data_IF_314678474675
#
_entry.id   IF_314678474675
#
_cell.length_a   1.000
_cell.length_b   1.000
_cell.length_c   1.000
_cell.angle_alpha   90.00
_cell.angle_beta   90.00
_cell.angle_gamma   90.00
#
_symmetry.space_group_name_H-M   'P 1'
#
loop_
_entity.id
_entity.type
_entity.pdbx_description
1 polymer ?
#
# COMPACT_ATOMS: atom_id res chain seq x y z
N UNK A 1 12.06 21.88 2.37
CA UNK A 1 12.11 21.06 3.79
C UNK A 1 12.38 19.32 3.62
N UNK A 2 12.83 19.17 4.73
CA UNK A 2 13.13 18.14 4.83
C UNK A 2 11.32 17.18 5.32
N UNK A 3 11.01 15.67 4.44
CA UNK A 3 10.57 14.86 4.93
C UNK A 3 10.96 14.46 6.20
N UNK A 4 9.18 14.52 7.43
CA UNK A 4 9.36 14.24 8.30
C UNK A 4 8.39 12.62 8.68
N UNK A 5 9.15 11.83 9.04
CA UNK A 5 9.00 10.15 9.77
C UNK A 5 9.03 10.49 10.93
N UNK A 6 7.78 9.84 11.85
CA UNK A 6 8.23 9.85 12.82
C UNK A 6 8.27 8.53 13.31
N UNK A 7 9.22 7.99 14.40
CA UNK A 7 10.05 7.09 15.09
C UNK A 7 10.93 7.35 13.64
N UNK A 8 11.64 5.71 13.68
CA UNK A 8 12.66 5.14 12.86
C UNK A 8 12.61 4.29 11.74
N UNK A 9 11.23 4.32 11.00
CA UNK A 9 10.48 3.84 9.89
C UNK A 9 10.20 2.39 9.68
N UNK A 10 11.08 1.52 11.05
CA UNK A 10 11.16 0.65 10.31
C UNK A 10 9.72 -0.43 10.62
N UNK A 11 9.03 0.45 11.08
CA UNK A 11 7.24 -0.12 11.65
C UNK A 11 7.07 -0.85 9.99
N UNK A 12 6.59 -2.16 10.05
CA UNK A 12 5.90 -2.78 9.19
C UNK A 12 4.69 -2.86 8.43
N UNK A 13 4.22 -2.64 7.55
CA UNK A 13 2.94 -2.27 6.60
C UNK A 13 2.69 -3.18 5.28
N UNK A 14 1.62 -3.79 5.25
CA UNK A 14 0.74 -4.21 3.97
C UNK A 14 0.15 -2.84 3.26
N UNK A 15 0.68 -3.04 2.00
CA UNK A 15 0.15 -1.75 1.25
C UNK A 15 -0.08 -2.40 0.15
N UNK A 16 -1.59 -2.18 -0.47
CA UNK A 16 -2.17 -2.91 -1.75
C UNK A 16 -2.41 -1.45 -2.73
N UNK A 17 -2.62 -1.88 -4.04
CA UNK A 17 -2.84 -0.79 -4.83
C UNK A 17 -4.08 -0.71 -5.16
N UNK A 18 -4.60 0.45 -5.47
CA UNK A 18 -6.38 0.20 -5.22
C UNK A 18 -7.35 -0.88 -6.39
N UNK A 19 -6.88 -0.54 -7.78
CA UNK A 19 -6.98 -1.71 -8.35
C UNK A 19 -7.47 -2.77 -8.35
N UNK A 20 -6.32 -3.08 -7.84
CA UNK A 20 -6.20 -4.57 -7.17
C UNK A 20 -7.34 -4.73 -6.29
N UNK A 21 -6.76 -4.25 -4.99
CA UNK A 21 -8.17 -4.04 -3.89
C UNK A 21 -9.59 -3.90 -4.54
N UNK A 22 -9.96 -3.15 -5.44
CA UNK A 22 -10.75 -2.84 -6.19
C UNK A 22 -11.59 -4.31 -7.03
N UNK A 23 -10.20 -5.15 -7.92
CA UNK A 23 -10.71 -6.23 -8.38
C UNK A 23 -10.73 -7.68 -7.61
N UNK A 24 -9.79 -7.39 -6.28
CA UNK A 24 -10.14 -8.55 -5.56
C UNK A 24 -11.81 -8.40 -4.53
N UNK A 25 -12.08 -7.31 -4.48
CA UNK A 25 -13.98 -7.08 -3.68
C UNK A 25 -14.68 -7.30 -5.14
N UNK A 26 -14.70 -6.88 -6.10
CA UNK A 26 -15.22 -7.29 -7.38
C UNK A 26 -15.32 -8.99 -7.23
N UNK A 27 -14.72 -9.29 -7.19
CA UNK A 27 -14.12 -10.95 -7.50
C UNK A 27 -14.97 -11.79 -6.40
N UNK A 28 -14.98 -11.04 -4.95
CA UNK A 28 -15.54 -11.78 -3.90
C UNK A 28 -17.29 -11.69 -3.91
N UNK A 29 -17.65 -10.47 -4.54
CA UNK A 29 -19.10 -10.27 -4.88
C UNK A 29 -19.53 -11.34 -5.92
N UNK A 30 -18.80 -11.40 -6.84
CA UNK A 30 -19.03 -12.30 -8.26
C UNK A 30 -19.46 -14.15 -7.73
N UNK A 31 -18.67 -14.11 -7.18
CA UNK A 31 -17.76 -15.60 -6.51
C UNK A 31 -18.43 -16.46 -5.25
N UNK A 32 -18.60 -15.31 -4.26
CA UNK A 32 -19.45 -15.63 -2.96
C UNK A 32 -20.65 -16.19 -3.00
N UNK A 33 -20.52 -17.73 -2.37
CA UNK A 33 -21.91 -18.33 -2.46
C UNK A 33 -22.50 -18.34 -0.98
N UNK A 34 -21.49 -17.32 -0.02
CA UNK A 34 -22.39 -17.91 1.78
C UNK A 34 -22.77 -16.68 1.53
N UNK A 35 -23.74 -16.92 2.41
CA UNK A 35 -24.80 -15.48 2.84
C UNK A 35 -24.01 -14.21 3.87
N UNK A 36 -22.73 -15.00 4.20
CA UNK A 36 -21.81 -14.27 5.13
C UNK A 36 -20.48 -14.51 4.82
N UNK A 37 -19.58 -13.80 4.64
CA UNK A 37 -18.25 -14.02 4.08
C UNK A 37 -17.03 -12.97 4.52
N UNK A 38 -16.39 -13.48 5.92
CA UNK A 38 -15.39 -12.88 6.34
C UNK A 38 -13.82 -13.21 5.44
N UNK A 39 -13.70 -12.16 4.83
CA UNK A 39 -12.04 -12.21 3.89
C UNK A 39 -11.50 -11.03 4.18
N UNK A 40 -9.76 -11.91 4.17
CA UNK A 40 -9.07 -10.08 3.86
C UNK A 40 -8.58 -10.19 2.87
N UNK A 41 -8.27 -9.29 2.11
CA UNK A 41 -7.78 -8.66 0.80
C UNK A 41 -6.63 -7.55 0.82
N UNK A 42 -5.51 -8.41 0.55
CA UNK A 42 -4.20 -7.52 0.87
C UNK A 42 -3.05 -8.20 -0.21
N UNK A 43 -1.95 -7.54 -0.18
CA UNK A 43 -1.04 -7.52 -1.47
C UNK A 43 0.14 -9.10 -0.96
N UNK A 44 -0.42 -9.47 0.22
CA UNK A 44 0.58 -10.87 0.95
C UNK A 44 2.06 -10.59 0.71
N UNK A 45 2.34 -8.89 0.83
CA UNK A 45 3.57 -8.74 0.84
C UNK A 45 3.87 -7.30 1.53
N UNK A 46 4.76 -7.13 2.31
CA UNK A 46 5.23 -6.49 3.70
C UNK A 46 6.18 -5.56 3.36
N UNK A 47 6.01 -4.38 3.78
CA UNK A 47 7.41 -3.36 3.81
C UNK A 47 7.50 -2.17 5.07
N UNK A 48 8.33 -1.51 5.23
CA UNK A 48 9.02 -0.82 6.19
C UNK A 48 8.30 0.54 5.65
N UNK A 49 8.49 1.37 6.00
CA UNK A 49 7.69 2.81 6.31
C UNK A 49 9.01 3.26 5.35
N UNK A 50 10.52 3.38 5.70
CA UNK A 50 11.40 3.34 5.05
C UNK A 50 11.48 2.57 3.90
N UNK A 51 11.04 1.54 3.65
CA UNK A 51 11.21 1.00 2.01
C UNK A 51 9.72 1.52 1.38
N UNK A 52 8.86 2.39 1.66
CA UNK A 52 7.62 2.53 1.05
C UNK A 52 8.24 3.97 0.49
N UNK A 53 8.39 5.21 1.41
CA UNK A 53 9.13 6.08 1.11
C UNK A 53 10.24 6.42 -0.27
N UNK A 54 11.77 5.47 0.47
CA UNK A 54 12.55 5.42 -0.70
C UNK A 54 11.94 4.92 -2.11
N UNK A 55 10.87 4.07 -2.00
CA UNK A 55 10.49 3.81 -3.31
C UNK A 55 9.60 4.74 -4.24
N UNK A 56 8.94 6.20 -3.16
CA UNK A 56 8.09 6.95 -3.50
C UNK A 56 9.11 8.47 -4.41
N UNK A 57 10.62 8.13 -3.27
CA UNK A 57 11.33 9.27 -3.88
C UNK A 57 12.45 8.59 -5.33
N UNK A 58 12.27 7.37 -5.34
CA UNK A 58 12.73 6.61 -6.35
C UNK A 58 11.74 7.26 -7.54
N UNK A 59 10.41 6.56 -7.56
CA UNK A 59 9.73 6.35 -8.46
C UNK A 59 9.65 8.22 -9.62
N UNK A 60 9.16 8.77 -8.22
CA UNK A 60 9.46 10.47 -8.37
C UNK A 60 10.28 10.85 -8.95
N UNK A 61 11.26 10.52 -8.51
CA UNK A 61 12.80 11.41 -8.55
C UNK A 61 12.99 12.55 -7.68
N UNK A 62 12.40 12.12 -6.76
CA UNK A 62 12.59 13.69 -6.20
C UNK A 62 13.56 13.00 -4.68
N UNK A 63 14.48 13.85 -4.33
CA UNK A 63 15.82 14.20 -3.68
C UNK A 63 15.02 15.17 -2.26
N UNK A 64 15.20 14.48 -1.08
CA UNK A 64 15.00 15.50 -0.27
C UNK A 64 15.34 14.69 1.32
N UNK A 65 16.09 15.36 1.89
CA UNK A 65 16.75 14.85 3.33
C UNK A 65 15.36 14.34 4.07
N UNK A 66 15.56 13.24 4.69
CA UNK A 66 14.65 12.62 5.74
C UNK A 66 15.13 13.05 7.07
N UNK A 67 14.31 13.51 7.80
CA UNK A 67 14.48 13.67 9.54
C UNK A 67 13.65 12.76 10.20
N UNK A 68 14.11 12.39 10.79
CA UNK A 68 12.81 11.21 12.13
C UNK A 68 13.16 11.37 13.18
N UNK A 69 11.86 11.61 13.60
CA UNK A 69 11.39 12.46 14.71
C UNK A 69 10.90 11.34 16.04
N UNK A 70 11.74 11.42 16.81
CA UNK A 70 11.40 10.68 17.83
C UNK A 70 10.42 11.24 19.28
N UNK A 71 9.56 10.43 19.81
CA UNK A 71 8.87 10.53 21.20
C UNK A 71 7.42 10.78 20.64
N UNK A 72 7.13 10.39 19.08
CA UNK A 72 5.82 10.65 18.66
C UNK A 72 4.93 9.61 19.13
N UNK A 73 4.04 9.53 19.09
CA UNK A 73 2.90 8.10 19.11
C UNK A 73 3.47 6.89 18.45
N UNK A 74 4.18 5.90 18.91
CA UNK A 74 4.23 4.58 17.78
C UNK A 74 3.02 4.03 17.95
N UNK A 75 3.12 3.42 17.01
CA UNK A 75 1.83 2.61 16.17
C UNK A 75 2.24 1.15 16.40
N UNK A 76 1.28 0.24 15.97
CA UNK A 76 1.50 -1.52 15.65
C UNK A 76 2.63 -1.46 14.91
N UNK A 77 4.00 -1.89 15.53
CA UNK A 77 5.29 -2.40 14.98
C UNK A 77 5.55 -3.12 13.25
N UNK A 78 4.20 -3.88 14.07
CA UNK A 78 4.27 -4.62 12.45
C UNK A 78 2.90 -5.43 12.06
N UNK A 79 2.12 -4.86 11.50
CA UNK A 79 0.89 -5.02 10.93
C UNK A 79 1.37 -5.69 9.39
N UNK A 80 0.50 -6.88 9.28
CA UNK A 80 0.76 -8.01 7.94
C UNK A 80 -0.99 -8.18 8.21
N UNK A 81 -1.26 -8.68 6.80
CA UNK A 81 -2.62 -9.32 6.36
C UNK A 81 -1.99 -10.37 5.47
N UNK A 82 -2.71 -11.43 5.67
CA UNK A 82 -3.08 -12.73 5.12
C UNK A 82 -4.12 -12.76 4.20
N UNK A 83 -3.86 -12.74 2.71
CA UNK A 83 -4.67 -12.87 1.88
C UNK A 83 -4.65 -14.50 1.26
N UNK A 84 -4.59 -15.55 1.97
CA UNK A 84 -4.50 -16.64 1.89
C UNK A 84 -6.05 -17.18 1.79
N UNK A 85 -6.53 -16.55 1.81
CA UNK A 85 -7.97 -17.12 1.76
C UNK A 85 -8.51 -16.59 0.21
N UNK A 86 -8.08 -15.57 -0.44
CA UNK A 86 -8.16 -15.23 -1.74
C UNK A 86 -7.67 -15.72 -2.62
N UNK A 87 -6.33 -16.25 -2.54
CA UNK A 87 -5.92 -16.90 -3.38
C UNK A 87 -6.05 -18.57 -2.94
N UNK A 88 -6.65 -19.18 -2.28
CA UNK A 88 -7.24 -20.45 -1.95
C UNK A 88 -8.30 -20.33 -2.70
N UNK A 89 -9.17 -19.94 -2.34
CA UNK A 89 -11.22 -19.77 -2.02
C UNK A 89 -11.45 -18.89 -3.38
N UNK A 90 -10.65 -17.55 -3.94
CA UNK A 90 -11.07 -17.55 -4.91
C UNK A 90 -10.45 -16.73 -6.13
N UNK A 91 -8.90 -17.84 -6.19
CA UNK A 91 -7.78 -17.89 -7.01
C UNK A 91 -7.44 -16.58 -7.53
N UNK A 92 -7.91 -15.48 -6.27
CA UNK A 92 -7.28 -14.05 -6.70
C UNK A 92 -6.01 -13.77 -5.68
N UNK A 93 -5.00 -12.80 -6.55
CA UNK A 93 -3.31 -12.31 -5.97
C UNK A 93 -3.60 -10.71 -6.38
N UNK A 94 -3.29 -9.64 -5.75
CA UNK A 94 -2.83 -8.82 -6.35
C UNK A 94 -1.57 -8.80 -7.28
N UNK A 95 -1.59 -8.29 -8.40
CA UNK A 95 -0.38 -8.35 -9.69
C UNK A 95 0.57 -6.77 -9.65
N UNK A 96 -0.10 -5.97 -8.97
CA UNK A 96 0.65 -5.26 -8.94
C UNK A 96 2.20 -4.64 -7.66
N UNK A 97 2.86 -4.65 -8.71
CA UNK A 97 4.61 -4.47 -7.70
C UNK A 97 4.18 -2.95 -6.94
N UNK A 98 4.94 -2.89 -5.44
CA UNK A 98 4.79 -1.35 -5.02
C UNK A 98 5.29 -0.13 -5.70
N UNK A 99 6.28 -0.97 -6.20
CA UNK A 99 6.86 0.58 -7.40
C UNK A 99 6.02 0.73 -8.64
N UNK A 100 5.19 -0.20 -8.96
CA UNK A 100 4.14 -0.38 -10.25
C UNK A 100 3.17 0.97 -9.56
N UNK A 101 2.59 0.38 -8.32
CA UNK A 101 1.36 1.52 -7.70
C UNK A 101 2.16 2.65 -7.36
N UNK A 102 3.19 2.68 -6.87
CA UNK A 102 3.30 4.21 -6.62
C UNK A 102 3.56 4.97 -7.56
N UNK A 103 4.11 4.30 -8.59
CA UNK A 103 4.21 5.29 -10.30
C UNK A 103 2.63 5.50 -10.62
N UNK A 104 1.77 4.50 -11.06
CA UNK A 104 0.82 5.11 -10.82
C UNK A 104 -0.43 5.67 -10.02
N UNK A 105 0.19 5.59 -9.00
CA UNK A 105 -0.76 6.73 -7.71
C UNK A 105 -0.21 8.00 -7.84
N UNK A 106 1.39 8.40 -8.49
CA UNK A 106 1.72 9.63 -8.78
C UNK A 106 1.34 9.98 -9.71
N UNK A 107 1.25 9.09 -10.80
CA UNK A 107 0.74 9.73 -12.24
C UNK A 107 -0.69 10.46 -12.23
N UNK A 108 -1.67 9.92 -11.36
CA UNK A 108 -2.77 10.11 -10.90
C UNK A 108 -2.66 11.30 -10.31
N UNK A 109 -2.28 11.65 -9.45
CA UNK A 109 -2.30 12.66 -8.65
C UNK A 109 -1.54 13.74 -8.90
N UNK A 110 -0.47 13.40 -10.33
CA UNK A 110 -0.07 14.65 -10.85
C UNK A 110 -1.34 15.21 -12.15
N UNK A 111 -1.88 14.54 -12.91
CA UNK A 111 -3.05 14.60 -13.79
C UNK A 111 -4.04 15.07 -12.98
N UNK A 112 -4.55 15.19 -12.01
CA UNK A 112 -5.86 15.50 -10.98
C UNK A 112 -5.53 16.88 -10.54
N UNK A 113 -4.33 17.44 -9.95
CA UNK A 113 -3.84 18.29 -9.23
C UNK A 113 -3.05 19.60 -9.91
N UNK A 114 -2.48 18.74 -10.85
CA UNK A 114 -1.23 19.69 -10.92
C UNK A 114 -1.75 20.32 -12.59
N UNK A 115 -3.05 20.08 -12.99
CA UNK A 115 -3.56 20.69 -14.17
C UNK A 115 -5.06 21.58 -13.93
N UNK A 116 -4.80 22.33 -12.77
CA UNK A 116 -5.53 23.09 -12.16
C UNK A 116 -5.30 24.25 -11.77
N UNK A 117 -3.79 24.47 -12.41
CA UNK A 117 -2.56 26.13 -11.98
C UNK A 117 -2.93 26.52 -13.64
#
# INVERSE_FOLDING_TARGET
>A
NPIQVWGDGEDIRDVIYIEDFVDGLVNVMENCKEKYEVVNIGSNTSYSVNEILDTCMEVDNYDAPIEYISGKPSMIPIRKISSDKMKNKYQWEAQTSLSEGVQKTIDWYKQEYENDE
#
